data_IF_695815999598
#
_entry.id   IF_695815999598
#
_cell.length_a   1.000
_cell.length_b   1.000
_cell.length_c   1.000
_cell.angle_alpha   90.00
_cell.angle_beta   90.00
_cell.angle_gamma   90.00
#
_symmetry.space_group_name_H-M   'P 1'
#
loop_
_entity.id
_entity.type
_entity.pdbx_description
1 polymer ?
#
# COMPACT_ATOMS: atom_id res chain seq x y z
N UNK A 1 -18.24 -6.28 22.98
CA UNK A 1 -16.94 -6.88 22.20
C UNK A 1 -15.98 -6.32 22.81
N UNK A 2 -14.52 -6.44 23.37
CA UNK A 2 -13.77 -5.57 24.27
C UNK A 2 -12.75 -4.62 23.28
N UNK A 3 -12.82 -3.88 23.34
CA UNK A 3 -11.81 -2.58 22.39
C UNK A 3 -10.52 -2.76 22.19
N UNK A 4 -9.60 -3.34 23.68
CA UNK A 4 -8.59 -3.57 23.79
C UNK A 4 -8.08 -5.08 22.55
N UNK A 5 -8.55 -6.27 23.04
CA UNK A 5 -9.02 -7.56 22.85
C UNK A 5 -8.90 -7.31 21.48
N UNK A 6 -9.62 -6.51 20.66
CA UNK A 6 -10.07 -6.28 18.92
C UNK A 6 -8.68 -6.26 18.52
N UNK A 7 -7.98 -4.58 19.06
CA UNK A 7 -6.81 -3.95 18.82
C UNK A 7 -5.97 -5.05 18.84
N UNK A 8 -5.74 -5.83 19.64
CA UNK A 8 -4.56 -6.56 19.98
C UNK A 8 -4.90 -7.69 18.66
N UNK A 9 -5.59 -8.38 18.72
CA UNK A 9 -6.14 -9.76 17.79
C UNK A 9 -5.39 -8.93 15.90
N UNK A 10 -5.83 -7.76 15.70
CA UNK A 10 -5.50 -7.15 14.28
C UNK A 10 -4.23 -6.82 13.94
N UNK A 11 -3.56 -6.36 15.53
CA UNK A 11 -2.37 -6.49 15.39
C UNK A 11 -1.70 -7.29 15.75
N UNK A 12 -1.75 -8.71 15.69
CA UNK A 12 -1.23 -9.59 15.53
C UNK A 12 -1.44 -10.52 14.62
N UNK A 13 -2.39 -10.28 13.61
CA UNK A 13 -3.01 -10.60 11.98
C UNK A 13 -1.79 -9.91 11.16
N UNK A 14 -1.56 -8.59 11.83
CA UNK A 14 -1.17 -7.45 10.53
C UNK A 14 0.60 -7.92 10.71
N UNK A 15 0.96 -8.20 12.06
CA UNK A 15 2.56 -8.48 11.95
C UNK A 15 2.53 -9.62 11.59
N UNK A 16 1.86 -11.02 12.02
CA UNK A 16 2.06 -12.48 11.20
C UNK A 16 2.09 -11.80 9.69
N UNK A 17 1.12 -11.36 9.29
CA UNK A 17 1.14 -11.27 7.97
C UNK A 17 2.59 -10.47 7.10
N UNK A 18 3.41 -9.56 7.43
CA UNK A 18 4.41 -8.74 7.28
C UNK A 18 5.20 -9.20 7.78
N UNK A 19 5.41 -10.51 8.42
CA UNK A 19 6.47 -11.44 8.66
C UNK A 19 6.60 -12.34 7.41
N UNK A 20 5.17 -12.84 7.34
CA UNK A 20 5.52 -14.17 5.90
C UNK A 20 5.55 -13.65 4.77
N UNK A 21 5.51 -12.36 4.32
CA UNK A 21 5.85 -11.85 3.44
C UNK A 21 7.13 -10.91 2.98
N UNK A 22 8.02 -10.40 4.71
CA UNK A 22 9.85 -10.68 4.38
C UNK A 22 9.95 -12.20 4.49
N UNK A 23 9.64 -13.29 4.95
CA UNK A 23 10.05 -14.30 4.08
C UNK A 23 10.08 -14.77 3.08
N UNK A 24 8.75 -14.47 2.78
CA UNK A 24 8.73 -14.96 1.04
C UNK A 24 9.79 -14.07 0.16
N UNK A 25 9.71 -12.93 0.09
CA UNK A 25 10.32 -11.95 -0.29
C UNK A 25 11.98 -12.69 -0.19
N UNK A 26 12.44 -12.67 0.81
CA UNK A 26 13.76 -13.83 0.63
C UNK A 26 14.12 -14.84 -0.22
N UNK A 27 12.57 -15.56 -0.99
CA UNK A 27 12.50 -16.61 -1.92
C UNK A 27 12.17 -15.72 -3.21
N UNK A 28 12.21 -14.76 -3.47
CA UNK A 28 11.79 -14.37 -4.78
C UNK A 28 10.61 -14.40 -5.60
N UNK A 29 9.67 -14.95 -4.31
CA UNK A 29 8.44 -14.85 -5.00
C UNK A 29 7.34 -14.07 -5.24
N UNK A 30 7.47 -13.28 -6.84
CA UNK A 30 6.93 -12.24 -7.48
C UNK A 30 5.35 -12.60 -7.01
N UNK A 31 4.32 -13.27 -6.91
CA UNK A 31 3.31 -13.65 -6.76
C UNK A 31 2.81 -12.63 -5.24
N UNK A 32 3.48 -12.46 -4.93
CA UNK A 32 3.35 -11.77 -3.72
C UNK A 32 3.07 -10.42 -3.47
N UNK A 33 3.51 -9.96 -4.86
CA UNK A 33 3.16 -8.26 -4.69
C UNK A 33 1.54 -8.00 -5.28
N UNK A 34 1.19 -9.03 -6.03
CA UNK A 34 0.01 -9.01 -6.60
C UNK A 34 -1.27 -9.47 -5.21
N UNK A 35 -0.78 -10.40 -4.31
CA UNK A 35 -1.40 -10.58 -3.42
C UNK A 35 -1.42 -9.43 -2.15
N UNK A 36 -0.38 -8.78 -1.95
CA UNK A 36 -0.37 -7.44 -1.27
C UNK A 36 -1.42 -6.17 -1.79
N UNK A 37 -1.48 -6.28 -2.99
CA UNK A 37 -2.14 -5.08 -3.90
C UNK A 37 -3.42 -5.13 -3.66
N UNK A 38 -3.79 -6.62 -3.33
CA UNK A 38 -5.26 -6.80 -3.39
C UNK A 38 -5.31 -6.54 -1.84
N UNK A 39 -4.94 -7.16 -0.88
CA UNK A 39 -4.90 -7.14 0.62
C UNK A 39 -4.95 -5.34 0.86
N UNK A 40 -4.33 -4.44 0.65
CA UNK A 40 -4.02 -3.00 0.60
C UNK A 40 -5.42 -2.36 -0.69
N UNK A 41 -5.34 -2.80 -1.22
CA UNK A 41 -6.60 -2.46 -1.84
C UNK A 41 -8.11 -2.30 -0.52
N UNK A 42 -8.32 -3.39 -0.53
CA UNK A 42 -9.75 -3.83 0.28
C UNK A 42 -9.35 -3.24 1.83
N UNK A 43 -8.12 -3.38 2.21
CA UNK A 43 -8.00 -2.88 3.47
C UNK A 43 -8.23 -1.64 3.79
N UNK A 44 -7.83 -0.93 2.53
CA UNK A 44 -7.62 0.57 2.86
C UNK A 44 -9.05 1.16 2.26
N UNK A 45 -9.97 0.47 1.48
CA UNK A 45 -11.34 1.18 0.92
C UNK A 45 -11.76 0.55 2.69
N UNK A 46 -11.95 -0.45 3.03
CA UNK A 46 -12.55 -0.61 4.32
C UNK A 46 -12.40 0.29 5.57
N UNK A 47 -11.39 1.19 5.34
CA UNK A 47 -10.66 1.68 6.70
C UNK A 47 -11.10 3.20 6.64
N UNK A 48 -10.86 3.54 5.19
CA UNK A 48 -11.31 4.75 5.35
C UNK A 48 -12.30 5.43 4.15
N UNK A 49 -13.11 3.71 3.57
CA UNK A 49 -14.25 4.25 2.84
C UNK A 49 -13.76 4.76 0.97
N UNK A 50 -13.07 4.89 0.95
CA UNK A 50 -12.38 4.84 -0.55
C UNK A 50 -12.59 3.49 -1.67
N UNK A 51 -12.41 4.01 -2.36
CA UNK A 51 -12.51 3.07 -4.36
C UNK A 51 -11.66 2.72 -4.95
N UNK A 52 -10.39 2.36 -4.18
CA UNK A 52 -9.26 1.87 -4.84
C UNK A 52 -9.52 1.16 -5.59
N UNK A 53 -8.82 1.06 -6.60
CA UNK A 53 -8.96 -0.35 -7.98
C UNK A 53 -7.45 -0.66 -8.31
N UNK A 54 -7.39 -1.68 -8.32
CA UNK A 54 -6.19 -1.73 -9.07
C UNK A 54 -5.78 -1.78 -10.63
N UNK A 55 -4.60 -0.69 -10.70
CA UNK A 55 -4.03 0.14 -12.11
C UNK A 55 -3.45 -1.41 -12.92
N UNK A 56 -3.21 -2.51 -12.16
CA UNK A 56 -3.04 -3.31 -13.56
C UNK A 56 -4.12 -4.74 -13.55
N UNK A 57 -4.96 -4.64 -13.41
CA UNK A 57 -6.13 -5.60 -13.19
C UNK A 57 -6.54 -5.06 -15.20
N UNK A 58 -6.25 -3.63 -16.00
CA UNK A 58 -6.92 -3.87 -17.09
C UNK A 58 -5.88 -3.23 -18.20
N UNK A 59 -4.83 -2.49 -17.58
CA UNK A 59 -3.68 -2.21 -18.64
C UNK A 59 -2.45 -1.88 -17.84
N UNK A 60 -1.31 -2.81 -18.42
CA UNK A 60 -0.11 -2.90 -17.93
C UNK A 60 0.62 -1.68 -18.35
N UNK A 61 0.30 -0.43 -17.75
CA UNK A 61 0.78 0.93 -18.24
C UNK A 61 1.38 1.87 -17.35
N UNK A 62 0.77 1.93 -16.09
CA UNK A 62 1.26 2.81 -14.92
C UNK A 62 3.11 1.88 -14.08
N UNK A 63 3.44 1.80 -15.01
CA UNK A 63 5.35 1.17 -13.97
C UNK A 63 5.53 1.58 -12.38
N UNK A 64 4.47 2.31 -12.02
CA UNK A 64 4.89 2.80 -10.57
C UNK A 64 3.56 2.74 -9.80
N UNK A 65 2.42 2.70 -10.12
CA UNK A 65 1.14 3.19 -9.35
C UNK A 65 0.18 1.70 -9.62
N UNK A 66 0.50 1.30 -8.02
CA UNK A 66 -0.39 -0.08 -8.08
C UNK A 66 -2.00 0.20 -7.95
N UNK A 67 -2.68 1.13 -7.27
CA UNK A 67 -4.01 1.20 -6.11
C UNK A 67 -3.94 2.81 -6.66
N UNK A 68 -5.16 3.01 -7.45
CA UNK A 68 -5.59 4.47 -8.24
C UNK A 68 -7.06 4.66 -7.28
N UNK A 69 -7.91 5.51 -6.88
CA UNK A 69 -8.98 6.30 -6.55
C UNK A 69 -8.93 7.34 -6.95
N UNK A 70 -9.96 7.49 -8.27
CA UNK A 70 -9.76 8.58 -9.17
C UNK A 70 -10.96 9.40 -8.42
N UNK A 71 -12.24 9.33 -7.72
CA UNK A 71 -12.87 10.40 -7.09
C UNK A 71 -11.58 11.24 -6.11
N UNK A 72 -10.87 10.51 -5.21
CA UNK A 72 -10.48 10.74 -3.95
C UNK A 72 -8.95 11.45 -4.61
N UNK A 73 -8.68 11.25 -5.46
CA UNK A 73 -7.50 11.44 -6.47
C UNK A 73 -5.83 11.32 -5.85
N UNK A 74 -6.12 9.79 -5.53
CA UNK A 74 -5.33 8.78 -4.39
C UNK A 74 -4.38 8.33 -5.32
N UNK A 75 -3.08 7.93 -5.31
CA UNK A 75 -2.59 7.32 -6.11
C UNK A 75 -1.51 6.20 -4.90
N UNK A 76 -1.22 4.75 -4.92
CA UNK A 76 -0.59 4.18 -4.01
C UNK A 76 0.51 3.31 -4.79
N UNK A 77 1.96 2.99 -4.37
CA UNK A 77 2.60 2.13 -4.60
C UNK A 77 2.93 0.87 -3.61
N UNK A 78 2.37 -0.13 -4.26
CA UNK A 78 2.88 -1.09 -2.90
C UNK A 78 4.11 -1.88 -3.45
N UNK A 79 4.81 -1.88 -2.23
CA UNK A 79 6.35 -2.76 -2.78
C UNK A 79 6.68 -3.15 -1.84
N UNK A 80 7.30 -4.36 -2.32
CA UNK A 80 8.38 -4.80 -1.17
C UNK A 80 9.79 -4.56 -1.49
N UNK A 81 9.73 -3.85 -2.35
CA UNK A 81 11.16 -3.48 -3.33
C UNK A 81 11.83 -2.02 -2.44
N UNK A 82 12.51 -2.00 -1.86
CA UNK A 82 13.32 -0.89 -1.10
C UNK A 82 13.65 0.46 -2.21
N UNK A 83 14.44 -0.22 -3.29
CA UNK A 83 14.83 0.35 -4.26
C UNK A 83 13.64 1.33 -5.36
N UNK A 84 12.46 0.00 -5.91
CA UNK A 84 11.67 0.49 -5.98
C UNK A 84 11.13 1.87 -5.50
N UNK A 85 10.78 1.99 -4.43
CA UNK A 85 10.26 2.67 -3.63
C UNK A 85 11.03 3.87 -3.64
N UNK A 86 12.10 4.17 -3.47
CA UNK A 86 13.44 5.63 -4.26
C UNK A 86 13.53 5.66 -5.35
N UNK A 87 13.28 4.51 -6.66
CA UNK A 87 13.90 4.98 -7.65
C UNK A 87 12.97 6.01 -8.67
N UNK A 88 12.04 5.77 -8.69
CA UNK A 88 10.86 6.60 -9.20
C UNK A 88 10.51 7.90 -9.13
N UNK A 89 11.41 8.79 -8.06
CA UNK A 89 11.69 10.03 -7.15
C UNK A 89 11.71 11.04 -8.18
N UNK A 90 11.95 11.22 -9.92
CA UNK A 90 12.47 12.56 -10.61
C UNK A 90 11.21 12.99 -11.43
N UNK A 91 10.03 12.51 -10.85
CA UNK A 91 8.94 13.68 -11.53
C UNK A 91 7.67 13.54 -10.46
N UNK A 92 7.19 13.50 -9.58
CA UNK A 92 5.92 13.28 -8.59
C UNK A 92 6.46 13.32 -7.48
N UNK A 93 5.87 14.36 -6.82
CA UNK A 93 6.06 14.60 -5.06
C UNK A 93 5.30 13.40 -4.52
N UNK A 94 6.04 12.47 -4.08
CA UNK A 94 6.08 11.48 -3.34
C UNK A 94 5.65 11.93 -1.83
N UNK A 95 4.94 10.88 -0.86
CA UNK A 95 4.76 10.89 0.64
C UNK A 95 4.71 9.27 1.03
N UNK A 96 5.27 9.18 2.02
CA UNK A 96 5.08 7.30 2.63
C UNK A 96 3.92 7.66 2.58
N UNK A 97 2.87 6.68 3.12
CA UNK A 97 1.98 6.32 3.40
C UNK A 97 1.48 7.25 4.79
N UNK A 98 2.34 6.40 5.80
CA UNK A 98 2.17 7.57 7.37
C UNK A 98 2.13 9.24 7.04
N UNK A 99 2.64 9.81 6.39
CA UNK A 99 3.01 10.98 5.75
C UNK A 99 1.48 11.60 5.28
N UNK A 100 1.42 10.28 4.30
CA UNK A 100 0.28 11.15 3.73
C UNK A 100 -1.22 10.79 4.28
N UNK A 101 -1.40 10.08 5.44
CA UNK A 101 -2.38 9.75 6.64
C UNK A 101 -2.37 10.88 7.37
N UNK A 102 -1.15 11.72 7.61
CA UNK A 102 -1.61 13.04 8.59
C UNK A 102 -2.02 13.97 8.36
N UNK A 103 -2.70 14.46 9.52
CA UNK A 103 -4.00 15.60 9.11
C UNK A 103 -3.77 16.75 8.68
N UNK A 104 -2.69 16.98 8.62
CA UNK A 104 -2.17 17.97 7.32
C UNK A 104 -1.24 17.89 6.50
N UNK A 105 -1.99 16.13 5.57
CA UNK A 105 -1.28 16.24 4.55
C UNK A 105 -2.09 17.04 3.58
N UNK A 106 -1.57 18.40 2.60
CA UNK A 106 -2.48 19.15 1.43
C UNK A 106 -3.30 18.29 0.72
N UNK A 107 -4.17 18.50 0.66
CA UNK A 107 -5.21 17.42 -0.33
C UNK A 107 -4.86 17.65 -2.02
N UNK A 108 -5.29 16.22 -2.40
CA UNK A 108 -4.30 15.72 -3.64
C UNK A 108 -3.07 15.44 -4.38
N UNK A 109 -3.19 14.77 -5.30
CA UNK A 109 -1.61 15.14 -6.03
C UNK A 109 -0.68 14.21 -5.91
N UNK A 110 -0.44 13.88 -4.50
CA UNK A 110 0.62 12.82 -4.01
C UNK A 110 0.55 11.42 -4.04
N UNK A 111 1.70 10.90 -4.49
CA UNK A 111 1.60 9.17 -4.97
C UNK A 111 2.46 8.65 -2.92
N UNK A 112 1.67 8.15 -2.72
CA UNK A 112 1.45 7.20 -1.65
C UNK A 112 2.72 6.08 -1.80
N UNK A 113 3.55 5.76 -0.54
CA UNK A 113 4.05 4.45 -1.20
C UNK A 113 3.92 3.79 0.56
N UNK A 114 3.40 2.67 0.27
CA UNK A 114 3.12 1.39 1.23
C UNK A 114 4.51 0.24 0.53
N UNK A 115 5.83 0.50 1.54
CA UNK A 115 6.61 -0.54 1.33
C UNK A 115 6.63 -1.56 2.53
N UNK A 116 6.44 -2.64 2.18
CA UNK A 116 6.64 -3.85 3.13
C UNK A 116 7.51 -4.73 3.06
N UNK A 117 8.39 -4.54 2.09
CA UNK A 117 9.97 -5.17 2.06
C UNK A 117 10.47 -4.56 3.54
N UNK A 118 11.55 -5.51 4.18
CA UNK A 118 12.37 -4.67 5.57
C UNK A 118 13.43 -4.20 4.55
#
# INVERSE_FOLDING_TARGET
>A
MNRQKLIDEISEQLAILTHKIKLQNGLNLTDLNIHAENFFRDFLNLLHGFSLCNCNADNQNAATIDLRDDENRIAIQVTSNSQRAEGDTHNTSRRTFKAWLSPNAPPGGDLAVINFGA
#
